data_IF_757911572867
#
_entry.id   IF_757911572867
#
_cell.length_a   1.000
_cell.length_b   1.000
_cell.length_c   1.000
_cell.angle_alpha   90.00
_cell.angle_beta   90.00
_cell.angle_gamma   90.00
#
_symmetry.space_group_name_H-M   'P 1'
#
loop_
_entity.id
_entity.type
_entity.pdbx_description
1 polymer ?
#
# COMPACT_ATOMS: atom_id res chain seq x y z
N UNK A 1 10.66 0.14 3.12
CA UNK A 1 9.16 0.03 3.06
C UNK A 1 8.99 1.25 1.41
N UNK A 2 8.31 0.52 0.76
CA UNK A 2 7.12 1.53 -0.14
C UNK A 2 5.92 1.62 0.52
N UNK A 3 5.71 3.23 0.12
CA UNK A 3 4.55 3.78 0.44
C UNK A 3 3.79 4.36 -0.70
N UNK A 4 3.07 4.16 -1.79
CA UNK A 4 2.22 4.77 -2.48
C UNK A 4 0.90 4.76 -2.70
N UNK A 5 -0.10 5.08 -3.14
CA UNK A 5 -1.35 5.07 -3.42
C UNK A 5 -1.51 4.48 -4.66
N UNK A 6 -0.83 4.47 -5.25
CA UNK A 6 -1.31 3.81 -7.11
C UNK A 6 -0.75 1.60 -6.92
N UNK A 7 -1.68 1.26 -6.89
CA UNK A 7 -1.28 -0.35 -6.42
C UNK A 7 -0.62 -1.06 -7.45
N UNK A 8 -1.10 -0.40 -8.93
CA UNK A 8 -0.85 -1.67 -10.03
C UNK A 8 0.69 -0.88 -10.17
N UNK A 9 1.58 -0.08 -9.95
CA UNK A 9 2.72 0.54 -10.58
C UNK A 9 3.22 0.70 -9.02
N UNK A 10 2.92 1.22 -8.23
CA UNK A 10 4.24 1.34 -7.21
C UNK A 10 4.28 0.23 -6.24
N UNK A 11 3.09 0.00 -5.88
CA UNK A 11 2.58 -1.75 -4.78
C UNK A 11 3.56 -2.86 -5.76
N UNK A 12 2.76 -3.13 -6.99
CA UNK A 12 3.28 -4.41 -7.72
C UNK A 12 4.82 -4.52 -7.75
N UNK A 13 5.27 -3.08 -8.30
CA UNK A 13 6.62 -3.14 -8.70
C UNK A 13 7.86 -3.59 -7.56
N UNK A 14 6.88 -2.80 -5.99
CA UNK A 14 8.05 -3.07 -5.03
C UNK A 14 8.11 -4.10 -4.71
N UNK A 15 6.63 -4.86 -4.94
CA UNK A 15 6.32 -6.30 -4.44
C UNK A 15 7.42 -7.30 -5.31
N UNK A 16 7.21 -7.04 -6.74
CA UNK A 16 8.39 -7.51 -7.59
C UNK A 16 9.69 -7.58 -7.55
N UNK A 17 10.05 -6.34 -6.44
CA UNK A 17 11.62 -6.61 -6.30
C UNK A 17 11.84 -6.95 -4.73
N UNK A 18 10.48 -7.64 -4.08
CA UNK A 18 11.12 -8.10 -2.81
C UNK A 18 10.80 -7.32 -2.23
N UNK A 19 10.54 -5.98 -1.76
CA UNK A 19 10.41 -4.46 -0.77
C UNK A 19 9.32 -5.01 0.04
N UNK A 20 9.20 -4.15 1.33
CA UNK A 20 8.08 -4.43 1.76
C UNK A 20 6.97 -3.35 1.25
N UNK A 21 5.83 -3.46 1.86
CA UNK A 21 4.74 -2.07 0.61
C UNK A 21 3.70 -2.19 2.05
N UNK A 22 3.60 -0.28 1.91
CA UNK A 22 2.11 -0.04 2.34
C UNK A 22 1.52 0.68 0.99
N UNK A 23 0.37 0.10 1.13
CA UNK A 23 -0.22 0.76 0.12
C UNK A 23 -1.56 1.60 0.92
N UNK A 24 -1.57 2.89 0.34
CA UNK A 24 -2.25 4.21 1.29
C UNK A 24 -3.36 4.09 0.15
N UNK A 25 -4.45 3.35 0.18
CA UNK A 25 -5.93 3.21 -0.37
C UNK A 25 -6.96 4.49 0.09
N UNK A 26 -6.42 5.38 -0.80
CA UNK A 26 -7.30 7.26 -0.77
C UNK A 26 -8.60 6.99 -1.72
N UNK A 27 -8.08 5.94 -2.65
CA UNK A 27 -9.15 6.37 -3.93
C UNK A 27 -10.25 5.47 -3.85
N UNK A 28 -10.04 3.81 -3.39
CA UNK A 28 -11.58 3.38 -3.21
C UNK A 28 -11.10 2.63 -1.89
N UNK A 29 -11.78 2.69 -0.60
CA UNK A 29 -12.05 2.33 0.67
C UNK A 29 -12.41 0.65 0.52
N UNK A 30 -13.02 0.42 -0.31
CA UNK A 30 -13.58 -0.91 -0.65
C UNK A 30 -12.29 -1.83 -2.10
N UNK A 31 -11.73 -1.51 -2.18
CA UNK A 31 -10.37 -2.16 -3.00
C UNK A 31 -9.87 -3.26 -2.26
N UNK A 32 -9.64 -4.45 -2.98
CA UNK A 32 -9.10 -5.73 -1.91
C UNK A 32 -8.12 -6.22 -2.95
N UNK A 33 -6.76 -5.83 -2.93
CA UNK A 33 -5.80 -5.85 -4.05
C UNK A 33 -5.20 -7.34 -3.97
N UNK A 34 -5.35 -7.96 -5.61
CA UNK A 34 -5.32 -8.97 -5.95
C UNK A 34 -3.96 -9.85 -4.86
N UNK A 35 -2.97 -8.91 -4.33
CA UNK A 35 -1.58 -9.48 -3.91
C UNK A 35 -1.46 -8.50 -2.53
N UNK A 36 -1.81 -9.59 -1.58
CA UNK A 36 -1.74 -8.19 -0.50
C UNK A 36 -0.18 -7.63 -0.02
N UNK A 37 -0.39 -6.89 0.14
CA UNK A 37 0.54 -5.63 0.99
C UNK A 37 0.81 -6.08 1.79
N UNK A 38 2.14 -5.85 2.89
CA UNK A 38 2.11 -6.01 4.11
C UNK A 38 0.92 -5.27 4.74
N UNK A 39 1.01 -3.58 4.09
CA UNK A 39 0.16 -2.77 5.04
C UNK A 39 -0.96 -2.32 4.13
N UNK A 40 -2.02 -1.84 4.69
CA UNK A 40 -3.00 -1.46 3.84
C UNK A 40 -3.52 -0.46 4.75
N UNK A 41 -3.59 0.97 4.25
CA UNK A 41 -4.29 2.18 5.15
C UNK A 41 -4.78 2.78 4.34
N UNK A 42 -6.08 3.75 5.01
CA UNK A 42 -6.75 4.70 4.18
C UNK A 42 -6.48 5.85 4.43
N UNK A 43 -6.11 6.65 5.36
CA UNK A 43 -5.83 8.17 5.95
C UNK A 43 -4.13 8.07 6.10
N UNK A 44 -3.45 9.01 6.03
CA UNK A 44 -2.31 9.47 6.19
C UNK A 44 -1.80 9.34 7.91
N UNK A 45 -2.69 9.62 8.42
CA UNK A 45 -2.94 9.36 10.01
C UNK A 45 -2.41 8.01 10.17
N UNK A 46 -2.83 6.88 9.71
CA UNK A 46 -2.44 5.59 10.19
C UNK A 46 -1.39 4.94 9.76
N UNK A 47 -0.86 6.13 8.73
CA UNK A 47 0.60 6.06 8.18
C UNK A 47 1.77 6.15 9.90
N UNK A 48 1.29 7.10 10.21
CA UNK A 48 2.12 7.69 11.36
C UNK A 48 2.07 6.71 12.60
N UNK A 49 0.50 6.05 12.66
CA UNK A 49 0.39 5.31 14.25
C UNK A 49 1.14 3.75 13.71
N UNK A 50 1.64 3.32 12.71
CA UNK A 50 2.43 2.34 12.12
C UNK A 50 3.98 2.39 12.22
N UNK A 51 4.68 3.13 12.43
CA UNK A 51 5.58 3.83 12.04
C UNK A 51 6.14 4.17 13.21
#
# INVERSE_FOLDING_TARGET
>A
LMIGDNYNTDIIGAMDAGIDTMLFNRWDPSFVPPRQPQYVVNALKEIIDLL
#
